data_IF_377146969833
#
_entry.id   IF_377146969833
#
_cell.length_a   1.000
_cell.length_b   1.000
_cell.length_c   1.000
_cell.angle_alpha   90.00
_cell.angle_beta   90.00
_cell.angle_gamma   90.00
#
_symmetry.space_group_name_H-M   'P 1'
#
loop_
_entity.id
_entity.type
_entity.pdbx_description
1 polymer ?
#
# COMPACT_ATOMS: atom_id res chain seq x y z
N UNK A 1 -22.24 -11.95 -15.82
CA UNK A 1 -22.73 -12.29 -14.59
C UNK A 1 -21.59 -12.84 -13.55
N UNK A 2 -21.70 -11.67 -13.03
CA UNK A 2 -20.16 -11.41 -12.28
C UNK A 2 -19.62 -11.98 -11.53
N UNK A 3 -18.38 -13.10 -11.61
CA UNK A 3 -17.42 -13.80 -10.70
C UNK A 3 -16.74 -13.03 -9.73
N UNK A 4 -16.57 -11.29 -9.89
CA UNK A 4 -16.00 -10.15 -9.64
C UNK A 4 -16.05 -9.97 -7.86
N UNK A 5 -17.21 -10.39 -7.15
CA UNK A 5 -17.32 -10.27 -5.72
C UNK A 5 -16.75 -11.18 -4.96
N UNK A 6 -16.75 -12.43 -5.23
CA UNK A 6 -16.59 -13.50 -4.83
C UNK A 6 -14.92 -14.03 -4.68
N UNK A 7 -14.49 -13.50 -5.50
CA UNK A 7 -12.35 -13.17 -5.36
C UNK A 7 -12.25 -12.07 -4.37
N UNK A 8 -12.63 -11.15 -4.33
CA UNK A 8 -12.06 -9.93 -4.23
C UNK A 8 -12.16 -10.13 -2.41
N UNK A 9 -13.19 -10.84 -2.22
CA UNK A 9 -13.50 -11.07 -0.26
C UNK A 9 -12.74 -12.41 0.04
N UNK A 10 -11.71 -13.59 -0.70
CA UNK A 10 -10.88 -14.22 -0.28
C UNK A 10 -9.57 -13.54 -0.48
N UNK A 11 -9.43 -12.59 -1.13
CA UNK A 11 -7.67 -11.36 -1.68
C UNK A 11 -8.02 -10.84 -0.11
N UNK A 12 -9.13 -10.40 0.05
CA UNK A 12 -8.94 -9.44 1.38
C UNK A 12 -9.18 -10.69 3.10
N UNK A 13 -8.70 -11.38 2.91
CA UNK A 13 -8.42 -12.56 3.41
C UNK A 13 -6.58 -12.55 3.93
N UNK A 14 -6.10 -12.05 2.60
CA UNK A 14 -4.78 -11.93 2.31
C UNK A 14 -4.09 -10.62 2.40
N UNK A 15 -3.25 -10.83 3.07
CA UNK A 15 -2.58 -9.18 3.18
C UNK A 15 -2.59 -8.46 1.54
N UNK A 16 -3.13 -7.36 1.64
CA UNK A 16 -3.36 -6.84 -0.07
C UNK A 16 -1.57 -6.63 -0.56
N UNK A 17 -0.74 -7.09 0.01
CA UNK A 17 1.04 -7.12 -0.47
C UNK A 17 1.29 -8.66 -0.62
N UNK A 18 0.40 -9.30 -0.64
CA UNK A 18 0.51 -11.09 -0.79
C UNK A 18 1.12 -12.13 -2.01
N UNK A 19 2.06 -12.91 -1.62
CA UNK A 19 2.07 -13.53 -2.03
C UNK A 19 2.26 -15.11 -1.09
N UNK A 20 1.33 -16.07 -1.15
CA UNK A 20 0.87 -16.92 0.04
C UNK A 20 2.48 -17.68 0.89
N UNK A 21 3.35 -17.40 -0.11
CA UNK A 21 4.59 -18.24 0.09
C UNK A 21 5.57 -16.97 0.51
N UNK A 22 5.39 -16.20 1.04
CA UNK A 22 6.48 -14.67 0.92
C UNK A 22 6.67 -14.94 2.88
N UNK A 23 7.62 -15.52 3.64
CA UNK A 23 8.20 -15.11 4.46
C UNK A 23 8.48 -13.32 4.76
N UNK A 24 9.31 -13.05 4.23
CA UNK A 24 10.00 -11.79 4.67
C UNK A 24 8.67 -10.10 4.53
N UNK A 25 7.71 -10.83 4.49
CA UNK A 25 6.03 -9.84 4.77
C UNK A 25 6.53 -8.64 6.12
N UNK A 26 7.08 -9.70 7.11
CA UNK A 26 7.03 -9.14 8.35
C UNK A 26 8.55 -7.91 8.49
N UNK A 27 8.99 -7.63 7.59
CA UNK A 27 10.48 -6.77 7.43
C UNK A 27 9.71 -5.29 7.35
N UNK A 28 9.01 -4.84 7.40
CA UNK A 28 8.41 -2.94 8.08
C UNK A 28 7.51 -3.37 9.37
N UNK A 29 7.55 -2.54 10.13
CA UNK A 29 6.83 -1.74 11.56
C UNK A 29 5.31 -2.18 10.95
N UNK A 30 4.69 -1.84 9.83
CA UNK A 30 3.56 -1.71 9.64
C UNK A 30 3.05 -3.52 9.20
N UNK A 31 3.65 -4.06 8.98
CA UNK A 31 3.39 -5.52 8.58
C UNK A 31 3.22 -6.21 10.19
N UNK A 32 4.49 -5.78 11.05
CA UNK A 32 4.40 -6.21 12.68
C UNK A 32 2.89 -5.96 13.34
N UNK A 33 2.83 -4.58 12.81
CA UNK A 33 1.04 -4.21 13.81
C UNK A 33 0.27 -4.89 12.86
N UNK A 34 0.10 -5.47 12.04
CA UNK A 34 -1.25 -6.03 11.45
C UNK A 34 -1.64 -7.53 11.94
N UNK A 35 0.16 -8.13 11.97
CA UNK A 35 0.58 -9.39 12.00
C UNK A 35 0.17 -9.22 13.86
N UNK A 36 0.30 -8.54 14.62
CA UNK A 36 0.39 -8.46 16.15
C UNK A 36 -1.36 -8.70 15.86
N UNK A 37 -1.62 -7.69 15.33
CA UNK A 37 -3.43 -7.55 15.86
C UNK A 37 -4.43 -8.69 15.68
N UNK A 38 -3.67 -9.34 14.38
CA UNK A 38 -4.35 -10.59 13.90
C UNK A 38 -3.42 -11.67 14.81
N UNK A 39 -2.80 -11.75 15.34
CA UNK A 39 -2.69 -13.10 16.26
C UNK A 39 -2.95 -12.36 18.06
N UNK A 40 -3.21 -11.46 18.46
CA UNK A 40 -4.14 -11.15 19.68
C UNK A 40 -4.97 -11.59 18.80
N UNK A 41 -6.28 -11.33 18.01
CA UNK A 41 -7.25 -11.46 17.63
C UNK A 41 -7.54 -12.74 17.52
N UNK A 42 -6.82 -13.83 17.22
CA UNK A 42 -6.96 -15.16 17.21
C UNK A 42 -6.82 -16.32 18.92
N UNK A 43 -6.18 -15.52 19.55
CA UNK A 43 -5.70 -15.98 21.11
C UNK A 43 -7.04 -15.54 21.92
N UNK A 44 -8.06 -14.43 21.35
CA UNK A 44 -9.25 -14.08 22.36
C UNK A 44 -10.24 -14.72 21.57
N UNK A 45 -11.42 -14.83 22.93
CA UNK A 45 -12.06 -15.45 22.60
C UNK A 45 -13.86 -14.82 21.33
N UNK A 46 -13.86 -15.85 20.74
CA UNK A 46 -15.03 -15.21 19.81
C UNK A 46 -16.22 -14.52 20.62
N UNK A 47 -16.31 -13.46 19.73
CA UNK A 47 -17.76 -12.80 20.55
C UNK A 47 -17.30 -11.95 21.53
N UNK A 48 -16.59 -11.86 21.86
CA UNK A 48 -15.83 -10.85 23.33
C UNK A 48 -15.60 -9.79 22.50
N UNK A 49 -16.01 -8.65 23.88
CA UNK A 49 -15.91 -7.15 23.06
C UNK A 49 -14.05 -6.79 22.99
N UNK A 50 -13.60 -7.13 23.37
CA UNK A 50 -11.99 -7.37 22.66
C UNK A 50 -11.70 -7.78 21.23
N UNK A 51 -12.32 -9.30 21.02
CA UNK A 51 -12.60 -9.60 19.92
C UNK A 51 -13.07 -8.61 18.73
N UNK A 52 -13.78 -8.53 19.03
CA UNK A 52 -14.93 -7.41 18.07
C UNK A 52 -13.32 -5.85 18.16
N UNK A 53 -13.32 -5.35 19.03
CA UNK A 53 -12.06 -4.01 19.01
C UNK A 53 -11.20 -4.35 18.10
N UNK A 54 -10.22 -5.85 18.42
CA UNK A 54 -9.19 -6.28 17.12
C UNK A 54 -9.70 -6.17 16.02
N UNK A 55 -11.08 -7.16 15.50
CA UNK A 55 -11.30 -7.03 14.33
C UNK A 55 -11.84 -5.64 13.33
N UNK A 56 -11.81 -4.42 14.18
CA UNK A 56 -12.51 -3.52 14.15
C UNK A 56 -10.96 -2.75 13.70
N UNK A 57 -9.89 -2.83 14.25
CA UNK A 57 -8.45 -2.46 14.37
C UNK A 57 -7.70 -3.16 13.08
N UNK A 58 -8.00 -4.51 12.90
CA UNK A 58 -7.58 -5.07 11.66
C UNK A 58 -8.05 -4.52 9.93
N UNK A 59 -9.54 -4.50 10.48
CA UNK A 59 -10.11 -3.61 9.76
C UNK A 59 -9.91 -2.35 9.08
N UNK A 60 -9.45 -1.16 10.18
CA UNK A 60 -9.24 -0.23 9.81
C UNK A 60 -7.84 -0.03 8.80
N UNK A 61 -6.78 -0.82 9.54
CA UNK A 61 -5.52 -0.83 8.66
C UNK A 61 -5.75 -1.73 7.71
N UNK A 62 -6.56 -2.58 7.14
CA UNK A 62 -6.73 -3.32 6.43
C UNK A 62 -7.06 -2.34 4.85
N UNK A 63 -8.04 -1.06 5.70
CA UNK A 63 -8.97 -0.21 4.63
C UNK A 63 -8.29 0.43 4.47
N UNK A 64 -7.09 1.07 4.94
CA UNK A 64 -6.30 2.34 4.55
C UNK A 64 -5.47 2.21 3.70
N UNK A 65 -4.53 0.74 4.00
CA UNK A 65 -3.91 -0.13 2.33
C UNK A 65 -4.36 -0.35 1.62
N UNK A 66 -5.62 -0.68 2.00
CA UNK A 66 -6.76 -0.14 0.14
C UNK A 66 -6.99 0.75 -0.22
N UNK A 67 -7.30 2.01 0.26
CA UNK A 67 -7.11 3.43 0.28
C UNK A 67 -5.79 3.76 -0.46
N UNK A 68 -4.43 3.74 -0.21
CA UNK A 68 -3.41 3.63 -0.48
C UNK A 68 -3.11 3.00 -1.88
N UNK A 69 -3.40 1.83 -1.78
CA UNK A 69 -3.53 0.62 -3.11
C UNK A 69 -3.77 1.21 -4.23
N UNK A 70 -5.59 1.86 -3.61
CA UNK A 70 -6.44 2.74 -4.86
C UNK A 70 -6.11 3.74 -5.30
N UNK A 71 -5.09 4.30 -4.76
CA UNK A 71 -4.93 5.85 -5.24
C UNK A 71 -3.38 5.38 -5.94
N UNK A 72 -2.78 4.50 -6.26
CA UNK A 72 -1.65 4.39 -6.71
C UNK A 72 -2.15 3.75 -8.11
N UNK A 73 -3.16 2.83 -7.92
CA UNK A 73 -3.18 2.28 -9.05
C UNK A 73 -4.02 3.38 -9.93
N UNK A 74 -5.25 4.22 -9.47
CA UNK A 74 -5.33 5.43 -10.43
C UNK A 74 -4.32 5.98 -11.30
N UNK A 75 -3.64 6.48 -9.89
CA UNK A 75 -2.01 7.02 -10.88
C UNK A 75 -1.39 6.45 -11.78
N UNK A 76 -1.11 4.93 -11.85
CA UNK A 76 -0.70 4.04 -12.84
C UNK A 76 -1.54 3.97 -13.83
N UNK A 77 -2.88 3.74 -13.99
CA UNK A 77 -4.27 4.13 -14.92
C UNK A 77 -3.93 5.27 -15.66
N UNK A 78 -4.05 6.82 -15.04
CA UNK A 78 -3.55 8.02 -15.85
C UNK A 78 -1.74 7.94 -16.52
N UNK A 79 -1.03 7.29 -16.00
CA UNK A 79 0.13 7.37 -17.07
C UNK A 79 0.44 6.56 -17.98
N UNK A 80 -1.03 5.55 -18.55
CA UNK A 80 -1.20 4.84 -19.41
C UNK A 80 -1.32 3.08 -18.85
N UNK A 81 -1.21 2.98 -18.20
CA UNK A 81 -1.49 1.10 -17.73
C UNK A 81 -2.91 0.71 -17.64
N UNK A 82 -3.35 0.64 -18.61
CA UNK A 82 -4.29 -0.37 -18.70
C UNK A 82 -4.80 -1.94 -18.69
N UNK A 83 -4.02 -2.38 -18.31
CA UNK A 83 -4.06 -3.99 -17.58
C UNK A 83 -3.36 -3.76 -16.37
N UNK A 84 -4.45 -4.46 -15.41
CA UNK A 84 -4.64 -4.91 -14.28
C UNK A 84 -3.44 -6.08 -13.71
N UNK A 85 -3.16 -6.19 -14.38
CA UNK A 85 -1.94 -7.24 -14.01
C UNK A 85 -0.60 -6.44 -14.19
N UNK A 86 -0.50 -6.11 -14.97
CA UNK A 86 0.72 -5.31 -15.51
C UNK A 86 0.70 -4.08 -13.84
N UNK A 87 -0.10 -3.51 -13.53
CA UNK A 87 -0.16 -2.71 -12.35
C UNK A 87 -0.15 -3.71 -11.00
N UNK A 88 -0.80 -4.53 -11.08
CA UNK A 88 -0.67 -5.62 -10.01
C UNK A 88 0.89 -6.01 -9.62
N UNK A 89 1.57 -6.32 -10.86
CA UNK A 89 3.11 -6.23 -10.84
C UNK A 89 4.32 -5.06 -10.38
N UNK A 90 3.70 -3.98 -10.75
CA UNK A 90 4.44 -3.04 -10.23
C UNK A 90 4.30 -3.00 -8.91
N UNK A 91 2.91 -2.73 -8.54
CA UNK A 91 2.80 -2.45 -7.12
C UNK A 91 3.38 -3.86 -5.97
N UNK A 92 3.09 -5.28 -6.43
CA UNK A 92 3.57 -6.16 -5.66
C UNK A 92 4.74 -6.37 -5.58
N UNK A 93 5.60 -6.30 -4.00
CA UNK A 93 6.35 -5.98 -3.58
C UNK A 93 6.66 -7.82 -2.89
N UNK A 94 7.88 -8.35 -3.20
CA UNK A 94 7.69 -9.83 -2.47
C UNK A 94 9.21 -9.97 -2.38
N UNK A 95 9.31 -10.73 -1.28
CA UNK A 95 11.24 -11.13 -0.67
C UNK A 95 11.57 -11.32 -1.60
N UNK A 96 11.75 -11.46 -3.43
CA UNK A 96 12.86 -12.00 -3.92
C UNK A 96 12.64 -10.49 -4.63
N UNK A 97 12.43 -8.98 -4.70
CA UNK A 97 13.04 -8.10 -4.82
C UNK A 97 13.81 -7.27 -3.23
N UNK A 98 14.65 -7.94 -3.29
CA UNK A 98 15.83 -7.39 -2.66
C UNK A 98 16.96 -6.56 -3.48
N UNK A 99 16.00 -5.37 -4.28
CA UNK A 99 16.70 -4.56 -5.55
C UNK A 99 17.04 -3.54 -3.95
N UNK A 100 18.64 -2.82 -4.56
CA UNK A 100 18.90 -1.93 -3.94
C UNK A 100 18.09 -0.66 -3.83
N UNK A 101 17.36 -0.26 -3.37
CA UNK A 101 16.55 0.88 -3.51
C UNK A 101 17.55 2.27 -3.60
N UNK A 102 17.85 2.79 -4.34
CA UNK A 102 18.47 3.59 -5.21
C UNK A 102 18.06 5.27 -3.88
N UNK A 103 19.13 6.31 -4.28
CA UNK A 103 18.40 7.26 -3.19
C UNK A 103 17.58 8.67 -4.29
N UNK A 104 17.42 7.95 -5.36
CA UNK A 104 16.48 8.50 -5.84
C UNK A 104 15.32 8.23 -5.54
N UNK A 105 15.06 6.93 -5.55
CA UNK A 105 13.81 6.32 -5.02
C UNK A 105 13.41 6.93 -3.42
N UNK A 106 14.27 7.04 -2.59
CA UNK A 106 14.37 7.17 -1.44
C UNK A 106 13.95 9.15 -1.18
N UNK A 107 14.55 9.83 -2.31
CA UNK A 107 14.17 11.11 -2.47
C UNK A 107 12.68 11.14 -3.19
N UNK A 108 12.18 10.65 -4.49
CA UNK A 108 11.22 10.60 -4.87
C UNK A 108 9.93 9.97 -3.56
N UNK A 109 10.30 9.12 -2.87
CA UNK A 109 9.32 9.08 -1.80
C UNK A 109 9.32 10.00 -0.50
N UNK A 110 9.89 10.78 -0.45
CA UNK A 110 10.41 11.73 0.77
C UNK A 110 9.49 13.15 0.55
N UNK A 111 9.49 13.50 -1.04
CA UNK A 111 9.00 14.21 -2.07
C UNK A 111 7.83 14.17 -2.18
N UNK A 112 7.03 12.26 -2.34
CA UNK A 112 5.53 12.18 -2.67
C UNK A 112 4.99 12.40 -0.96
N UNK A 113 6.20 11.94 -0.10
CA UNK A 113 5.23 12.13 1.13
C UNK A 113 5.22 13.38 1.70
N UNK A 114 5.80 14.33 1.37
CA UNK A 114 5.84 15.57 1.85
C UNK A 114 4.50 16.46 0.95
N UNK A 115 4.78 16.63 -0.10
CA UNK A 115 3.84 17.08 -1.26
C UNK A 115 2.71 16.62 -1.86
N UNK A 116 2.11 15.74 -1.42
CA UNK A 116 0.95 14.55 -1.94
C UNK A 116 0.07 14.37 -0.31
N UNK A 117 -0.71 14.00 -0.41
CA UNK A 117 -1.51 13.42 0.59
C UNK A 117 -1.71 12.06 0.31
N UNK A 118 -1.01 11.14 -0.98
CA UNK A 118 -1.63 9.68 -0.91
C UNK A 118 -1.29 8.84 -0.51
N UNK A 119 -0.23 8.81 0.88
CA UNK A 119 -0.12 7.90 1.99
C UNK A 119 -1.80 8.54 2.91
N UNK A 120 -1.77 9.42 2.49
CA UNK A 120 -3.29 9.70 4.11
C UNK A 120 -2.62 10.11 5.48
N UNK A 121 -3.53 9.92 5.93
CA UNK A 121 -3.49 11.39 7.75
C UNK A 121 -2.38 9.82 8.56
N UNK A 122 -1.68 9.67 7.64
CA UNK A 122 -0.93 8.24 8.87
C UNK A 122 0.59 8.71 9.34
N UNK A 123 0.64 8.48 10.52
CA UNK A 123 1.65 8.74 11.52
C UNK A 123 3.20 7.91 10.29
N UNK A 124 2.91 7.05 10.34
CA UNK A 124 3.65 6.13 9.14
C UNK A 124 4.00 6.28 8.24
N UNK A 125 4.98 5.95 7.21
CA UNK A 125 4.87 5.80 5.88
C UNK A 125 5.13 4.66 5.46
N UNK A 126 4.12 3.88 4.26
CA UNK A 126 5.03 2.73 4.14
C UNK A 126 5.66 2.55 3.28
N UNK A 127 6.90 2.17 4.00
CA UNK A 127 7.75 1.99 3.23
C UNK A 127 8.36 1.06 2.22
N UNK A 128 7.47 -0.13 2.10
CA UNK A 128 6.94 -1.21 0.83
C UNK A 128 6.88 0.15 -0.62
N UNK A 129 6.70 1.26 -0.58
CA UNK A 129 6.13 2.11 -2.05
C UNK A 129 7.32 2.63 -2.34
N UNK A 130 8.65 2.38 -1.84
CA UNK A 130 9.79 2.25 -2.52
C UNK A 130 10.12 1.71 -2.96
N UNK A 131 10.22 0.41 -3.26
CA UNK A 131 10.37 -0.50 -4.08
C UNK A 131 9.50 -0.48 -5.22
N UNK A 132 7.80 0.59 -5.34
CA UNK A 132 7.42 0.72 -6.45
C UNK A 132 7.77 1.78 -7.26
N UNK A 133 8.49 2.49 -6.01
CA UNK A 133 9.17 3.44 -6.99
C UNK A 133 10.64 3.40 -7.55
N UNK A 134 11.50 2.49 -6.89
CA UNK A 134 12.35 1.89 -7.38
C UNK A 134 12.57 1.35 -9.14
N UNK A 135 11.21 0.68 -9.25
CA UNK A 135 10.78 -0.05 -10.56
C UNK A 135 9.76 1.20 -11.70
N UNK A 136 9.52 2.09 -11.03
CA UNK A 136 9.23 3.39 -11.84
C UNK A 136 10.32 3.87 -12.24
N UNK A 137 11.50 4.20 -11.15
CA UNK A 137 12.34 5.01 -11.89
C UNK A 137 13.19 4.41 -12.97
N UNK A 138 12.87 2.56 -12.74
CA UNK A 138 13.47 1.65 -13.84
C UNK A 138 13.04 1.88 -15.54
N UNK A 139 11.71 2.22 -15.36
CA UNK A 139 10.90 2.56 -16.27
C UNK A 139 10.62 3.90 -17.15
N UNK A 140 11.24 5.06 -16.44
CA UNK A 140 11.21 6.01 -16.36
C UNK A 140 10.01 6.98 -16.53
N UNK A 141 8.97 6.62 -15.42
CA UNK A 141 7.76 6.76 -14.97
C UNK A 141 7.69 7.75 -13.46
N UNK A 142 8.64 7.58 -12.63
CA UNK A 142 8.75 7.64 -11.41
C UNK A 142 8.55 9.17 -11.20
N UNK A 143 9.41 10.24 -11.96
CA UNK A 143 8.89 11.98 -11.91
C UNK A 143 7.39 11.82 -12.05
N UNK A 144 6.98 11.60 -13.55
CA UNK A 144 5.53 11.77 -14.16
C UNK A 144 4.72 11.05 -13.08
N UNK A 145 4.96 10.29 -12.38
CA UNK A 145 4.16 9.83 -11.12
C UNK A 145 3.92 10.37 -10.02
N UNK A 146 4.93 11.17 -9.36
CA UNK A 146 5.40 11.89 -8.45
C UNK A 146 4.29 13.17 -8.77
N UNK A 147 4.54 13.84 -10.02
CA UNK A 147 3.91 15.17 -10.20
C UNK A 147 2.11 14.50 -10.57
N UNK A 148 1.80 13.53 -11.24
CA UNK A 148 0.49 13.01 -11.01
C UNK A 148 0.08 13.22 -9.69
N UNK A 149 0.93 12.80 -9.06
CA UNK A 149 0.14 12.36 -7.59
C UNK A 149 -0.02 13.63 -6.39
N UNK A 150 0.91 14.53 -6.92
CA UNK A 150 0.71 15.70 -6.75
C UNK A 150 -0.35 16.67 -7.09
N UNK A 151 -1.09 16.19 -7.88
CA UNK A 151 -2.11 16.89 -8.37
C UNK A 151 -3.37 16.39 -8.46
N UNK A 152 -3.19 15.11 -8.25
CA UNK A 152 -4.08 14.41 -7.55
C UNK A 152 -4.85 14.38 -6.08
N UNK A 153 -3.47 14.51 -5.22
CA UNK A 153 -3.83 14.06 -4.01
C UNK A 153 -2.70 15.43 -3.34
N UNK A 154 -3.23 16.55 -3.64
CA UNK A 154 -2.29 17.80 -2.70
C UNK A 154 -1.99 17.64 -1.54
N UNK A 155 -1.37 17.59 -1.02
CA UNK A 155 -0.82 17.86 0.60
C UNK A 155 -1.78 19.12 1.16
N UNK A 156 -2.38 19.28 2.14
CA UNK A 156 -3.65 20.30 2.43
C UNK A 156 -2.08 21.63 2.92
N UNK A 157 -1.13 20.78 3.27
CA UNK A 157 0.24 22.15 3.20
C UNK A 157 -0.09 22.77 2.55
N UNK A 158 -0.41 22.95 1.68
CA UNK A 158 0.01 23.49 0.16
C UNK A 158 -1.33 24.40 -0.28
N UNK A 159 -1.98 24.52 -0.07
CA UNK A 159 -3.53 25.40 0.72
C UNK A 159 -2.95 26.26 1.72
N UNK A 160 -2.20 27.25 1.68
CA UNK A 160 -1.99 28.21 2.50
C UNK A 160 -2.12 29.81 1.63
N UNK A 161 -3.04 30.23 1.26
CA UNK A 161 -3.20 31.61 0.57
C UNK A 161 -2.31 32.70 0.94
#
# INVERSE_FOLDING_TARGET
YDQLPARRLKDDDLNIWHDPQDRTHMETDEDLELYNLIRRRDECPRGSDEWSHLNFDIHTVRTRRREIRDRWVKILEMLGFDDLQEIDNILTVTAVTKETISQGAKDLFNELSEESSIFGVSSTKPARYLYVLERLIHIDLAQTFVETAKQLYPSSLVVSC
#
